data_IF_424752730262
#
_entry.id   IF_424752730262
#
_cell.length_a   1.000
_cell.length_b   1.000
_cell.length_c   1.000
_cell.angle_alpha   90.00
_cell.angle_beta   90.00
_cell.angle_gamma   90.00
#
_symmetry.space_group_name_H-M   'P 1'
#
loop_
_entity.id
_entity.type
_entity.pdbx_description
1 polymer ?
#
# COMPACT_ATOMS: atom_id res chain seq x y z
N UNK A 1 -9.40 -38.44 -6.00
CA UNK A 1 -8.72 -37.90 -6.54
C UNK A 1 -9.29 -36.31 -7.30
N UNK A 2 -10.12 -37.17 -8.78
CA UNK A 2 -10.64 -36.24 -9.25
C UNK A 2 -11.32 -35.28 -8.55
N UNK A 3 -12.38 -35.72 -7.90
CA UNK A 3 -13.57 -35.20 -7.30
C UNK A 3 -13.18 -33.76 -6.40
N UNK A 4 -11.99 -33.79 -5.41
CA UNK A 4 -11.53 -33.56 -4.29
C UNK A 4 -10.46 -32.49 -5.04
N UNK A 5 -9.96 -32.88 -6.50
CA UNK A 5 -9.12 -31.54 -6.68
C UNK A 5 -10.01 -30.49 -7.66
N UNK A 6 -11.10 -31.08 -8.21
CA UNK A 6 -12.44 -29.89 -9.25
C UNK A 6 -12.81 -29.32 -7.52
N UNK A 7 -13.63 -29.77 -6.86
CA UNK A 7 -13.60 -28.39 -5.81
C UNK A 7 -13.21 -27.86 -5.20
N UNK A 8 -11.33 -28.48 -4.57
CA UNK A 8 -10.49 -27.02 -4.10
C UNK A 8 -9.96 -26.21 -5.29
N UNK A 9 -10.00 -26.82 -6.20
CA UNK A 9 -9.65 -25.56 -7.45
C UNK A 9 -10.58 -24.79 -8.44
N UNK A 10 -11.63 -25.46 -7.75
CA UNK A 10 -13.12 -24.46 -7.83
C UNK A 10 -13.18 -23.46 -6.67
N UNK A 11 -13.28 -23.72 -5.49
CA UNK A 11 -12.94 -22.87 -4.50
C UNK A 11 -11.90 -21.45 -4.23
N UNK A 12 -10.81 -22.39 -4.29
CA UNK A 12 -9.31 -21.49 -4.22
C UNK A 12 -9.41 -20.76 -5.42
N UNK A 13 -9.45 -21.24 -6.98
CA UNK A 13 -9.95 -20.30 -8.23
C UNK A 13 -10.49 -19.07 -7.88
N UNK A 14 -12.11 -19.15 -7.14
CA UNK A 14 -12.61 -18.14 -7.41
C UNK A 14 -12.32 -16.95 -6.25
N UNK A 15 -11.54 -17.78 -5.43
CA UNK A 15 -10.97 -16.94 -3.98
C UNK A 15 -9.46 -16.47 -4.91
N UNK A 16 -8.81 -16.54 -5.36
CA UNK A 16 -7.76 -16.24 -5.94
C UNK A 16 -8.13 -15.07 -6.98
N UNK A 17 -8.72 -15.81 -7.69
CA UNK A 17 -9.53 -14.46 -8.77
C UNK A 17 -10.33 -13.49 -8.33
N UNK A 18 -11.35 -12.80 -6.90
CA UNK A 18 -11.33 -11.84 -6.19
C UNK A 18 -10.40 -11.24 -5.65
N UNK A 19 -9.30 -11.97 -5.44
CA UNK A 19 -7.85 -11.36 -4.63
C UNK A 19 -7.23 -10.60 -5.55
N UNK A 20 -7.15 -10.90 -7.12
CA UNK A 20 -6.20 -10.74 -7.95
C UNK A 20 -7.36 -9.26 -8.74
N UNK A 21 -8.55 -9.33 -8.95
CA UNK A 21 -9.42 -8.60 -9.59
C UNK A 21 -9.42 -7.34 -9.03
N UNK A 22 -10.10 -7.32 -7.47
CA UNK A 22 -9.94 -6.38 -6.33
C UNK A 22 -8.37 -6.02 -6.43
N UNK A 23 -7.13 -6.44 -6.50
CA UNK A 23 -6.23 -6.22 -6.58
C UNK A 23 -5.34 -5.13 -8.27
N UNK A 24 -6.10 -5.75 -9.37
CA UNK A 24 -5.96 -4.91 -10.04
C UNK A 24 -6.57 -3.78 -10.31
N UNK A 25 -7.72 -3.68 -9.53
CA UNK A 25 -8.59 -2.06 -9.24
C UNK A 25 -7.96 -1.14 -8.67
N UNK A 26 -7.11 -1.40 -7.07
CA UNK A 26 -6.27 -0.89 -6.55
C UNK A 26 -4.95 -0.25 -6.65
N UNK A 27 -4.63 -0.20 -8.21
CA UNK A 27 -3.82 0.59 -8.86
C UNK A 27 -4.57 1.50 -9.56
N UNK A 28 -5.99 2.13 -8.97
CA UNK A 28 -6.67 3.23 -9.28
C UNK A 28 -7.25 3.65 -8.03
N UNK A 29 -6.51 3.08 -7.18
CA UNK A 29 -6.80 3.57 -5.84
C UNK A 29 -7.00 5.32 -5.56
N UNK A 30 -6.53 5.94 -6.04
CA UNK A 30 -6.21 7.67 -5.88
C UNK A 30 -7.32 8.38 -6.59
N UNK A 31 -7.78 8.06 -7.68
CA UNK A 31 -8.71 8.18 -9.01
C UNK A 31 -9.65 7.87 -8.52
N UNK A 32 -9.89 6.14 -7.89
CA UNK A 32 -11.62 5.95 -7.57
C UNK A 32 -12.10 7.04 -5.75
N UNK A 33 -10.66 7.11 -5.26
CA UNK A 33 -10.72 7.94 -4.01
C UNK A 33 -11.22 9.12 -4.29
N UNK A 34 -10.77 9.91 -5.14
CA UNK A 34 -10.97 11.21 -5.80
C UNK A 34 -12.44 11.36 -6.83
N UNK A 35 -12.75 10.51 -7.19
CA UNK A 35 -13.91 10.40 -7.59
C UNK A 35 -15.01 10.04 -7.03
N UNK A 36 -14.64 9.84 -6.00
CA UNK A 36 -15.99 9.49 -4.89
C UNK A 36 -15.82 10.91 -3.86
N UNK A 37 -15.08 11.55 -4.33
CA UNK A 37 -14.79 13.05 -3.46
C UNK A 37 -15.07 14.07 -4.85
N UNK A 38 -15.99 14.40 -4.91
CA UNK A 38 -15.94 15.88 -5.99
C UNK A 38 -15.85 16.71 -5.69
N UNK A 39 -16.03 17.48 -4.82
CA UNK A 39 -15.56 18.54 -3.42
C UNK A 39 -13.53 18.82 -4.41
N UNK A 40 -13.50 17.72 -4.26
CA UNK A 40 -11.93 17.73 -4.18
C UNK A 40 -11.48 17.78 -5.40
N UNK A 41 -11.74 17.52 -6.73
CA UNK A 41 -11.28 17.05 -8.29
C UNK A 41 -11.39 18.92 -8.69
N UNK A 42 -11.63 19.76 -7.74
CA UNK A 42 -11.75 20.86 -7.83
C UNK A 42 -10.49 22.00 -7.95
N UNK A 43 -9.06 21.13 -6.54
CA UNK A 43 -8.74 21.70 -5.86
C UNK A 43 -7.37 22.21 -6.58
N UNK A 44 -7.18 23.20 -7.26
CA UNK A 44 -5.90 23.76 -7.79
C UNK A 44 -4.52 23.76 -6.29
N UNK A 45 -3.88 22.70 -6.55
CA UNK A 45 -2.73 22.25 -5.44
C UNK A 45 -1.44 22.97 -5.35
N UNK A 46 -0.97 24.25 -4.36
CA UNK A 46 -0.26 25.00 -3.80
C UNK A 46 0.54 24.20 -2.70
N UNK A 47 1.46 23.64 -3.33
CA UNK A 47 2.10 23.28 -2.29
C UNK A 47 2.84 24.21 -1.11
N UNK A 48 3.20 25.35 -1.23
CA UNK A 48 3.74 26.54 -0.46
C UNK A 48 2.95 26.70 0.48
N UNK A 49 1.59 27.13 -0.17
CA UNK A 49 0.21 27.02 0.72
C UNK A 49 0.02 25.68 1.73
N UNK A 50 -0.36 25.00 1.20
CA UNK A 50 -0.46 23.40 1.65
C UNK A 50 0.26 23.33 2.86
N UNK A 51 1.87 23.45 3.01
CA UNK A 51 2.80 23.05 3.69
C UNK A 51 2.23 24.29 5.09
N UNK A 52 2.34 25.39 4.49
CA UNK A 52 1.63 26.59 5.35
C UNK A 52 0.61 26.06 6.32
N UNK A 53 -0.87 26.28 5.85
CA UNK A 53 -1.63 25.72 6.55
C UNK A 53 -1.79 24.81 7.40
N UNK A 54 -1.29 23.99 6.52
CA UNK A 54 -0.64 22.50 7.54
C UNK A 54 -0.39 22.87 9.25
N UNK A 55 0.95 23.45 8.81
CA UNK A 55 1.70 23.98 9.68
C UNK A 55 1.43 24.88 10.72
N UNK A 56 0.75 26.02 9.89
CA UNK A 56 0.24 26.92 11.10
C UNK A 56 -1.19 26.30 11.88
N UNK A 57 -1.64 25.45 11.48
CA UNK A 57 -3.01 24.17 12.04
C UNK A 57 -2.15 23.18 13.47
N UNK A 58 -1.17 22.84 13.48
CA UNK A 58 -0.47 21.80 13.79
C UNK A 58 0.53 22.92 14.83
N UNK A 59 0.66 24.57 14.39
CA UNK A 59 1.29 24.96 15.60
C UNK A 59 0.25 24.90 16.63
N UNK A 60 -0.93 25.71 16.17
CA UNK A 60 -2.54 26.12 16.82
C UNK A 60 -2.95 24.62 17.90
N UNK A 61 -2.98 23.45 17.44
CA UNK A 61 -3.93 22.55 18.08
C UNK A 61 -2.89 21.57 18.32
N UNK A 62 -1.39 21.90 18.28
CA UNK A 62 -0.39 20.15 19.13
C UNK A 62 0.81 21.31 19.14
N UNK A 63 0.90 22.19 19.32
CA UNK A 63 2.12 22.64 20.05
C UNK A 63 3.37 21.80 20.14
N UNK A 64 2.62 21.35 21.76
CA UNK A 64 3.28 20.44 22.42
C UNK A 64 3.17 18.87 22.26
N UNK A 65 3.06 18.52 21.31
CA UNK A 65 3.16 17.44 20.74
C UNK A 65 4.42 17.02 20.15
N UNK A 66 4.34 15.29 20.77
CA UNK A 66 6.49 15.11 20.52
C UNK A 66 6.65 15.03 18.92
N UNK A 67 5.57 14.20 18.25
CA UNK A 67 6.09 14.57 16.90
C UNK A 67 4.52 14.71 15.91
N UNK A 68 4.91 15.30 14.57
CA UNK A 68 4.20 15.76 13.84
C UNK A 68 4.21 14.88 12.31
N UNK A 69 3.12 14.95 12.30
CA UNK A 69 3.78 13.59 10.67
C UNK A 69 2.96 14.28 9.84
N UNK A 70 2.99 14.88 8.32
CA UNK A 70 1.73 15.35 7.59
C UNK A 70 2.31 14.99 6.26
N UNK A 71 1.38 14.54 5.59
CA UNK A 71 0.83 13.82 4.27
C UNK A 71 0.93 15.24 3.61
N UNK A 72 1.24 16.00 2.59
CA UNK A 72 1.21 17.15 1.95
C UNK A 72 -0.09 16.50 0.75
N UNK A 73 -0.71 17.55 0.74
CA UNK A 73 -1.61 17.59 -0.37
C UNK A 73 -0.84 17.82 -1.61
N UNK A 74 -1.46 16.55 -2.36
CA UNK A 74 -0.86 16.31 -3.96
C UNK A 74 -1.73 16.18 -5.31
N UNK A 75 -1.45 16.21 -6.70
CA UNK A 75 -3.11 16.12 -7.50
C UNK A 75 -3.83 14.97 -7.05
N UNK A 76 -3.08 13.69 -6.84
CA UNK A 76 -3.96 12.87 -6.58
C UNK A 76 -4.53 12.11 -5.09
N UNK A 77 -3.81 13.47 -4.09
CA UNK A 77 -4.77 13.36 -2.86
C UNK A 77 -4.71 14.98 -2.53
N UNK A 78 -5.41 15.77 -3.06
CA UNK A 78 -5.86 17.25 -2.85
C UNK A 78 -6.22 17.58 -1.43
N UNK A 79 -5.99 16.92 -0.48
CA UNK A 79 -5.91 17.27 1.36
C UNK A 79 -4.35 16.88 2.04
N UNK A 80 -4.31 17.91 3.07
CA UNK A 80 -3.65 17.63 3.78
C UNK A 80 -3.79 16.39 4.86
N UNK A 81 -3.35 15.44 5.28
CA UNK A 81 -3.54 14.44 6.02
C UNK A 81 -2.32 14.51 6.99
N UNK A 82 -2.51 15.00 8.71
CA UNK A 82 -2.13 14.90 9.58
C UNK A 82 -2.00 13.93 10.89
N UNK A 83 -1.08 13.54 11.36
CA UNK A 83 -1.20 12.81 12.37
C UNK A 83 -0.10 13.48 13.40
N UNK A 84 -0.37 12.99 14.73
CA UNK A 84 0.61 13.64 15.87
C UNK A 84 0.05 12.65 17.28
N UNK A 85 1.92 12.76 17.92
CA UNK A 85 1.63 12.27 19.08
C UNK A 85 1.57 13.06 20.35
N UNK A 86 0.42 12.93 20.77
CA UNK A 86 0.58 13.93 22.19
C UNK A 86 1.52 13.62 23.31
N UNK A 87 1.79 14.87 24.51
CA UNK A 87 2.66 13.74 25.52
C UNK A 87 2.21 12.85 26.13
N UNK A 88 0.46 12.47 26.21
CA UNK A 88 0.47 11.54 27.21
C UNK A 88 0.16 10.37 26.09
N UNK A 89 0.84 10.01 25.64
CA UNK A 89 1.20 8.81 24.32
C UNK A 89 -0.05 8.83 22.85
N UNK A 90 -0.92 9.54 23.54
CA UNK A 90 -2.63 9.17 22.30
C UNK A 90 -1.85 9.95 21.02
N UNK A 91 -2.65 9.69 20.46
CA UNK A 91 -2.70 10.18 18.84
C UNK A 91 -3.82 11.19 18.56
N UNK A 92 -3.50 12.18 17.94
CA UNK A 92 -4.46 13.07 17.18
C UNK A 92 -3.92 12.92 16.06
N UNK A 93 -5.42 13.24 14.95
CA UNK A 93 -5.90 13.11 13.90
C UNK A 93 -6.50 14.35 12.96
N UNK A 94 -6.08 14.80 11.95
CA UNK A 94 -6.89 15.94 11.19
C UNK A 94 -6.85 16.01 9.51
N UNK A 95 -7.73 16.11 8.52
CA UNK A 95 -7.51 16.26 7.50
C UNK A 95 -8.16 17.70 7.47
N UNK A 96 -6.77 18.50 6.78
CA UNK A 96 -7.26 19.79 5.70
C UNK A 96 -7.65 19.99 4.66
N UNK A 97 -8.50 20.99 4.29
CA UNK A 97 -8.23 21.45 3.14
C UNK A 97 -7.14 22.09 2.81
N UNK A 98 -6.50 21.95 1.79
CA UNK A 98 -5.09 22.50 1.28
C UNK A 98 -4.45 23.81 0.98
N UNK A 99 -5.34 24.83 0.42
CA UNK A 99 -5.65 25.87 0.21
C UNK A 99 -6.03 26.95 1.61
N UNK A 100 -7.39 26.38 2.51
CA UNK A 100 -8.03 27.16 3.68
C UNK A 100 -7.26 26.72 4.53
N UNK A 101 -6.52 25.34 4.83
CA UNK A 101 -6.14 25.18 6.17
C UNK A 101 -7.59 24.53 7.39
N UNK A 102 -8.80 24.99 6.47
CA UNK A 102 -9.92 24.53 7.58
C UNK A 102 -9.83 23.05 7.44
N UNK A 103 -10.55 22.13 8.48
CA UNK A 103 -10.67 20.61 8.53
C UNK A 103 -12.18 20.65 8.12
N UNK A 104 -11.86 19.26 6.91
CA UNK A 104 -12.62 19.35 5.76
C UNK A 104 -13.26 17.64 6.45
N UNK A 105 -14.64 17.34 6.74
CA UNK A 105 -15.23 16.31 6.85
C UNK A 105 -15.61 15.75 5.50
N UNK A 106 -14.74 15.13 5.17
CA UNK A 106 -14.70 14.07 4.07
C UNK A 106 -16.28 13.04 3.92
N UNK A 107 -16.67 12.56 2.56
CA UNK A 107 -17.56 11.71 2.58
C UNK A 107 -17.20 10.70 3.17
N UNK A 108 -18.30 9.46 3.95
CA UNK A 108 -17.95 8.39 4.68
C UNK A 108 -17.42 7.21 3.86
N UNK A 109 -16.54 7.13 2.50
CA UNK A 109 -16.59 6.25 1.33
C UNK A 109 -14.79 5.65 2.09
N UNK A 110 -15.13 4.40 1.27
CA UNK A 110 -13.66 3.52 1.80
C UNK A 110 -13.17 3.65 0.39
N UNK A 111 -13.97 3.83 -1.21
CA UNK A 111 -13.33 4.42 -2.19
C UNK A 111 -12.65 3.32 -2.69
N UNK A 112 -11.28 3.38 -3.46
CA UNK A 112 -10.02 2.70 -3.57
C UNK A 112 -9.83 1.90 -3.01
N UNK A 113 -9.44 2.23 -1.27
CA UNK A 113 -9.27 1.62 -0.62
C UNK A 113 -9.91 0.58 0.16
N UNK A 114 -11.00 0.45 -0.29
CA UNK A 114 -12.11 -0.76 -0.41
C UNK A 114 -11.28 -2.40 -1.14
N UNK A 115 -10.95 -1.84 -1.93
CA UNK A 115 -9.97 -2.60 -2.94
C UNK A 115 -8.91 -2.97 -2.76
N UNK A 116 -8.01 -2.13 -2.42
CA UNK A 116 -6.66 -2.39 -1.63
C UNK A 116 -6.49 -3.25 -0.82
N UNK A 117 -7.79 -2.68 0.52
CA UNK A 117 -7.86 -3.57 1.93
C UNK A 117 -8.44 -5.09 1.38
N UNK A 118 -9.17 -5.38 0.52
CA UNK A 118 -9.68 -6.27 -0.16
C UNK A 118 -9.11 -7.46 -0.50
N UNK A 119 -7.77 -7.19 -1.18
CA UNK A 119 -6.77 -7.61 -1.92
C UNK A 119 -6.04 -8.51 -1.10
N UNK A 120 -5.42 -7.57 -0.25
CA UNK A 120 -4.98 -8.12 0.78
C UNK A 120 -5.13 -8.85 2.12
N UNK A 121 -6.11 -8.32 2.81
CA UNK A 121 -6.75 -8.95 4.08
C UNK A 121 -8.25 -9.03 4.13
N UNK A 122 -8.95 -9.09 3.09
CA UNK A 122 -10.28 -9.60 2.27
C UNK A 122 -11.22 -8.67 3.71
N UNK A 123 -11.45 -7.46 3.30
CA UNK A 123 -11.99 -6.56 3.94
C UNK A 123 -13.59 -7.06 4.64
N UNK A 124 -13.77 -6.66 5.77
CA UNK A 124 -14.94 -7.11 6.36
C UNK A 124 -14.28 -8.96 7.30
N UNK A 125 -13.52 -9.12 7.08
CA UNK A 125 -12.42 -10.28 7.88
C UNK A 125 -11.96 -9.73 8.98
N UNK A 126 -11.78 -10.65 9.91
CA UNK A 126 -10.48 -9.93 10.84
C UNK A 126 -9.38 -9.82 10.31
N UNK A 127 -8.72 -9.39 10.51
CA UNK A 127 -7.01 -8.55 10.10
C UNK A 127 -6.40 -9.99 9.73
N UNK A 128 -6.13 -10.56 11.02
CA UNK A 128 -5.26 -11.41 11.10
C UNK A 128 -5.86 -12.60 10.39
N UNK A 129 -6.70 -12.94 10.31
CA UNK A 129 -7.75 -14.36 9.76
C UNK A 129 -7.59 -13.74 7.91
N UNK A 130 -7.29 -12.65 7.76
CA UNK A 130 -8.18 -12.61 6.05
C UNK A 130 -6.33 -12.03 5.46
N UNK A 131 -5.67 -11.82 6.04
CA UNK A 131 -4.01 -11.72 5.90
C UNK A 131 -3.70 -13.35 5.91
N UNK A 132 -4.32 -14.03 6.79
CA UNK A 132 -3.76 -15.64 6.30
C UNK A 132 -4.04 -16.49 5.50
N UNK A 133 -5.51 -16.06 5.33
CA UNK A 133 -6.31 -16.56 3.80
C UNK A 133 -5.97 -16.12 2.83
N UNK A 134 -5.75 -14.94 2.56
CA UNK A 134 -4.55 -14.49 1.10
C UNK A 134 -3.19 -15.29 1.20
N UNK A 135 -2.78 -15.07 2.32
CA UNK A 135 -1.65 -15.93 2.25
C UNK A 135 -1.31 -17.34 1.77
N UNK A 136 -2.39 -17.76 2.46
CA UNK A 136 -2.32 -19.19 1.97
C UNK A 136 -3.16 -19.35 0.49
N UNK A 137 -3.76 -18.60 0.58
CA UNK A 137 -4.23 -18.44 -1.31
C UNK A 137 -3.31 -18.63 -2.22
N UNK A 138 -2.06 -17.31 -1.95
CA UNK A 138 -1.18 -16.99 -2.83
C UNK A 138 -0.15 -18.72 -2.42
N UNK A 139 0.03 -19.16 -1.33
CA UNK A 139 0.80 -20.36 -1.53
C UNK A 139 0.71 -20.96 -2.20
N UNK A 140 -0.67 -21.36 -2.27
CA UNK A 140 -0.90 -22.67 -2.99
C UNK A 140 -1.06 -22.27 -4.57
N UNK A 141 -1.44 -20.92 -4.94
CA UNK A 141 -1.09 -20.35 -6.36
C UNK A 141 0.50 -20.27 -6.88
N UNK A 142 1.54 -20.69 -5.90
CA UNK A 142 3.11 -20.03 -6.36
C UNK A 142 3.04 -21.99 -6.33
N UNK A 143 2.53 -22.28 -5.60
CA UNK A 143 2.78 -24.08 -6.12
C UNK A 143 2.15 -24.20 -7.38
N UNK A 144 1.35 -23.83 -7.89
CA UNK A 144 0.43 -24.58 -8.70
C UNK A 144 1.00 -23.79 -10.00
N UNK A 145 2.12 -22.44 -10.19
CA UNK A 145 2.73 -21.63 -10.97
C UNK A 145 3.78 -22.80 -11.36
N UNK A 146 4.54 -22.93 -9.68
CA UNK A 146 5.97 -23.55 -10.32
C UNK A 146 5.50 -25.10 -10.68
N UNK A 147 4.41 -25.87 -10.10
CA UNK A 147 4.12 -27.03 -10.96
C UNK A 147 3.82 -26.96 -12.42
N UNK A 148 2.68 -25.54 -12.64
CA UNK A 148 2.65 -25.31 -14.18
C UNK A 148 3.94 -25.20 -15.06
N UNK A 149 4.85 -24.73 -15.02
CA UNK A 149 6.51 -24.59 -15.36
C UNK A 149 7.17 -26.34 -15.20
N UNK A 150 6.76 -26.98 -14.59
CA UNK A 150 7.48 -27.96 -14.12
C UNK A 150 7.27 -29.13 -15.34
N UNK A 151 5.63 -28.87 -15.50
CA UNK A 151 4.75 -30.32 -16.41
C UNK A 151 4.76 -29.36 -17.52
N UNK A 152 4.87 -28.58 -17.68
CA UNK A 152 4.65 -27.83 -19.02
C UNK A 152 6.37 -27.75 -20.02
N UNK A 153 6.66 -28.85 -20.37
CA UNK A 153 7.98 -29.39 -20.78
C UNK A 153 7.99 -28.15 -22.26
N UNK A 154 6.59 -28.13 -22.74
CA UNK A 154 7.03 -27.23 -23.93
C UNK A 154 6.53 -25.92 -24.27
N UNK A 155 6.63 -25.18 -23.18
CA UNK A 155 5.82 -23.89 -22.67
C UNK A 155 6.18 -23.15 -23.95
N UNK A 156 7.49 -23.34 -24.06
CA UNK A 156 7.60 -22.32 -25.33
C UNK A 156 7.09 -22.60 -26.99
N UNK A 157 7.36 -23.94 -27.12
CA UNK A 157 6.47 -24.24 -28.18
C UNK A 157 5.03 -24.08 -28.14
N UNK A 158 4.78 -24.22 -27.31
CA UNK A 158 3.37 -24.59 -27.69
C UNK A 158 2.68 -22.64 -27.58
N UNK A 159 3.49 -21.55 -27.17
CA UNK A 159 3.20 -20.36 -27.32
C UNK A 159 3.14 -19.69 -28.79
N UNK A 160 4.07 -20.17 -29.50
CA UNK A 160 3.81 -19.73 -30.58
C UNK A 160 2.71 -20.85 -31.57
N UNK A 161 2.21 -21.30 -30.89
CA UNK A 161 1.22 -21.97 -31.87
C UNK A 161 -0.09 -21.33 -31.64
N UNK A 162 -1.06 -21.01 -32.34
CA UNK A 162 -2.05 -20.63 -32.44
C UNK A 162 -3.19 -21.41 -33.41
N UNK A 163 -3.24 -22.21 -32.97
CA UNK A 163 -4.71 -23.16 -33.86
C UNK A 163 -5.72 -22.46 -33.74
N UNK A 164 -6.13 -21.35 -34.84
CA UNK A 164 -7.40 -20.52 -35.41
C UNK A 164 -8.49 -22.17 -35.63
N UNK A 165 -9.65 -21.61 -35.55
CA UNK A 165 -10.71 -22.53 -36.02
C UNK A 165 -11.03 -23.84 -35.49
N UNK A 166 -11.05 -24.29 -34.24
CA UNK A 166 -10.75 -25.92 -33.89
C UNK A 166 -11.33 -25.45 -32.10
N UNK A 167 -12.32 -24.92 -32.14
CA UNK A 167 -13.49 -24.97 -31.09
C UNK A 167 -12.63 -25.15 -29.53
N UNK A 168 -12.62 -25.85 -29.24
CA UNK A 168 -11.84 -26.50 -27.48
C UNK A 168 -10.31 -26.51 -27.90
N UNK A 169 -9.57 -26.91 -28.70
CA UNK A 169 -8.22 -26.52 -29.20
C UNK A 169 -7.80 -25.45 -29.13
N UNK A 170 -8.36 -24.66 -29.60
CA UNK A 170 -8.52 -22.68 -29.76
C UNK A 170 -8.34 -22.56 -28.53
N UNK A 171 -9.15 -22.60 -27.35
CA UNK A 171 -9.49 -22.38 -26.29
C UNK A 171 -8.01 -22.51 -25.56
N UNK A 172 -7.81 -24.01 -25.48
CA UNK A 172 -6.55 -24.39 -24.76
C UNK A 172 -5.18 -23.64 -25.31
N UNK A 173 -5.08 -23.05 -26.69
CA UNK A 173 -3.95 -22.79 -27.30
C UNK A 173 -4.12 -21.16 -26.72
N UNK A 174 -5.31 -20.29 -26.58
CA UNK A 174 -5.29 -19.26 -25.80
C UNK A 174 -5.01 -19.02 -24.12
N UNK A 175 -5.17 -20.19 -23.23
CA UNK A 175 -4.90 -20.49 -22.03
C UNK A 175 -3.77 -20.84 -21.87
N UNK A 176 -2.82 -21.31 -22.86
CA UNK A 176 -1.73 -21.34 -22.99
C UNK A 176 -0.42 -20.13 -23.17
N UNK A 177 -1.42 -19.39 -24.56
CA UNK A 177 -0.59 -18.07 -24.78
C UNK A 177 -0.81 -17.18 -23.73
N UNK A 178 -1.76 -17.22 -23.21
CA UNK A 178 -2.27 -15.95 -22.17
C UNK A 178 -1.39 -16.79 -21.37
N UNK A 179 -1.20 -17.56 -20.41
CA UNK A 179 -0.54 -18.04 -19.30
C UNK A 179 0.95 -17.93 -19.42
N UNK A 180 1.41 -17.86 -20.49
CA UNK A 180 3.06 -17.45 -20.74
C UNK A 180 3.29 -16.17 -20.23
N UNK A 181 2.87 -15.48 -21.20
CA UNK A 181 2.40 -13.68 -20.86
C UNK A 181 2.43 -13.69 -19.45
N UNK A 182 1.26 -14.05 -19.04
CA UNK A 182 0.85 -13.65 -17.62
C UNK A 182 1.77 -14.27 -16.41
N UNK A 183 2.32 -15.37 -17.06
CA UNK A 183 3.99 -16.29 -15.88
C UNK A 183 4.54 -15.45 -15.28
N UNK A 184 5.08 -14.16 -15.62
CA UNK A 184 5.85 -13.36 -14.97
C UNK A 184 5.41 -12.28 -14.13
N UNK A 185 4.12 -12.28 -14.10
CA UNK A 185 3.54 -11.21 -13.20
C UNK A 185 2.80 -11.76 -12.21
N UNK A 186 2.04 -13.11 -12.54
CA UNK A 186 1.70 -14.09 -11.30
C UNK A 186 2.71 -14.82 -10.52
N UNK A 187 4.20 -14.87 -11.18
CA UNK A 187 4.87 -15.19 -10.34
C UNK A 187 5.20 -14.43 -9.24
N UNK A 188 5.93 -12.85 -9.97
CA UNK A 188 6.08 -11.92 -9.22
C UNK A 188 5.04 -11.09 -8.05
N UNK A 189 4.08 -11.10 -8.05
CA UNK A 189 3.47 -10.65 -7.54
C UNK A 189 2.70 -11.83 -6.67
N UNK A 190 2.92 -12.80 -6.73
CA UNK A 190 2.22 -14.27 -5.74
C UNK A 190 3.48 -14.16 -5.22
N UNK A 191 4.76 -14.27 -5.21
CA UNK A 191 6.18 -14.24 -4.57
C UNK A 191 5.82 -13.34 -3.56
N UNK A 192 5.81 -11.90 -3.81
CA UNK A 192 6.17 -10.40 -3.36
C UNK A 192 4.78 -10.07 -2.28
N UNK A 193 3.27 -10.93 -2.34
CA UNK A 193 2.68 -10.77 -1.49
C UNK A 193 2.57 -11.69 -0.60
N UNK A 194 3.35 -12.89 -0.79
CA UNK A 194 3.65 -13.85 0.55
C UNK A 194 5.13 -13.09 1.19
N UNK A 195 6.12 -12.74 0.35
CA UNK A 195 7.01 -12.10 1.12
C UNK A 195 7.05 -10.81 2.42
N UNK A 196 5.83 -9.94 1.90
CA UNK A 196 5.07 -8.74 2.67
C UNK A 196 4.56 -9.53 3.79
N UNK A 197 4.17 -10.53 3.88
CA UNK A 197 3.53 -11.32 5.09
C UNK A 197 4.49 -12.52 5.46
N UNK A 198 5.58 -12.40 5.12
CA UNK A 198 6.42 -13.34 5.79
C UNK A 198 6.46 -13.82 7.56
N UNK A 199 6.13 -12.45 8.26
CA UNK A 199 6.08 -12.40 9.60
C UNK A 199 4.75 -13.43 10.30
N UNK A 200 3.96 -13.43 9.40
CA UNK A 200 2.57 -14.29 9.75
C UNK A 200 2.86 -15.77 9.70
N UNK A 201 3.99 -16.23 9.03
CA UNK A 201 4.25 -17.62 8.92
C UNK A 201 5.49 -17.97 8.76
N UNK A 202 6.37 -17.17 9.19
CA UNK A 202 8.11 -16.86 9.47
C UNK A 202 8.52 -16.20 10.70
N UNK A 203 7.61 -16.19 12.08
CA UNK A 203 8.34 -15.82 12.78
C UNK A 203 9.09 -15.70 13.46
N UNK A 204 10.18 -16.76 13.35
CA UNK A 204 10.98 -17.51 14.37
C UNK A 204 12.07 -16.42 14.32
N UNK A 205 12.50 -15.80 13.14
CA UNK A 205 13.66 -14.91 12.94
C UNK A 205 13.67 -14.49 13.73
N UNK A 206 12.31 -13.29 13.78
CA UNK A 206 11.98 -12.18 14.77
C UNK A 206 12.11 -12.63 16.18
N UNK A 207 11.06 -13.36 16.77
CA UNK A 207 10.75 -14.01 18.03
C UNK A 207 12.59 -14.41 18.47
N UNK A 208 13.54 -15.01 17.69
CA UNK A 208 14.72 -14.92 18.32
C UNK A 208 15.71 -14.09 18.55
N UNK A 209 15.41 -13.04 18.06
CA UNK A 209 16.34 -11.57 17.61
C UNK A 209 15.66 -10.91 18.91
N UNK A 210 14.32 -10.66 19.12
CA UNK A 210 13.31 -9.98 20.04
C UNK A 210 12.37 -10.81 20.83
N UNK A 211 13.02 -11.16 21.60
CA UNK A 211 11.85 -12.32 22.59
C UNK A 211 10.87 -11.76 23.77
N UNK A 212 11.23 -10.48 23.78
CA UNK A 212 9.91 -9.99 24.39
C UNK A 212 9.08 -8.54 23.36
N UNK A 213 9.29 -8.33 22.26
CA UNK A 213 8.67 -7.81 21.39
C UNK A 213 9.08 -8.30 19.87
N UNK A 214 8.71 -9.22 19.33
CA UNK A 214 8.82 -9.76 17.85
C UNK A 214 8.77 -8.49 16.89
N UNK A 215 7.73 -7.20 16.67
CA UNK A 215 7.45 -6.84 16.29
C UNK A 215 8.17 -5.35 15.85
N UNK A 216 9.32 -5.40 17.40
CA UNK A 216 10.36 -4.18 17.24
C UNK A 216 11.34 -4.24 15.84
N UNK A 217 11.42 -5.62 15.40
CA UNK A 217 12.28 -5.82 14.47
C UNK A 217 11.60 -4.98 13.07
N UNK A 218 10.24 -4.55 13.06
CA UNK A 218 9.66 -2.98 12.37
C UNK A 218 10.06 -1.90 12.57
N UNK A 219 9.89 -1.88 13.43
CA UNK A 219 11.15 -0.40 13.94
C UNK A 219 12.39 0.02 13.60
N UNK A 220 13.08 -0.98 13.69
CA UNK A 220 14.66 -1.28 13.73
C UNK A 220 14.99 -1.09 12.07
N UNK A 221 13.74 -1.71 11.41
CA UNK A 221 14.24 -1.67 9.77
C UNK A 221 14.03 -0.22 8.82
N UNK A 222 12.79 0.01 9.63
CA UNK A 222 11.74 1.08 8.66
C UNK A 222 12.72 2.52 9.47
N UNK A 223 13.51 2.19 10.24
CA UNK A 223 14.11 3.83 11.34
C UNK A 223 15.23 3.67 10.26
N UNK A 224 15.98 4.22 9.01
CA UNK A 224 17.02 4.97 9.13
C UNK A 224 17.10 6.27 10.29
N UNK A 225 17.24 5.74 11.40
CA UNK A 225 17.59 6.79 12.52
C UNK A 225 19.24 6.87 11.97
N UNK A 226 19.51 8.13 10.72
CA UNK A 226 20.45 8.50 11.24
C UNK A 226 20.37 8.79 12.80
N UNK A 227 20.55 8.04 13.93
CA UNK A 227 21.22 8.10 15.53
C UNK A 227 22.03 9.14 15.11
N UNK A 228 21.40 10.51 14.70
CA UNK A 228 22.59 11.39 15.40
C UNK A 228 22.63 11.11 17.04
N UNK A 229 23.68 10.86 17.50
CA UNK A 229 23.88 11.26 19.10
C UNK A 229 23.74 12.44 19.81
N UNK A 230 23.10 13.79 19.23
CA UNK A 230 23.04 14.49 19.74
C UNK A 230 21.80 14.40 20.68
N UNK A 231 22.34 14.55 22.04
CA UNK A 231 21.02 15.01 22.89
C UNK A 231 20.60 15.92 22.01
N UNK A 232 18.53 15.66 21.80
CA UNK A 232 18.02 16.79 21.55
C UNK A 232 18.12 17.73 22.33
N UNK A 233 18.68 19.25 21.79
CA UNK A 233 18.68 20.32 22.22
C UNK A 233 17.27 21.25 21.63
N UNK A 234 16.39 21.76 22.61
CA UNK A 234 15.48 22.50 22.10
C UNK A 234 16.16 23.35 20.58
N UNK A 235 15.39 22.81 19.81
CA UNK A 235 15.54 23.87 19.01
C UNK A 235 14.61 25.12 18.99
N UNK A 236 15.29 26.94 19.01
CA UNK A 236 14.06 27.65 18.20
C UNK A 236 13.20 27.26 17.17
N UNK A 237 11.75 27.20 17.34
CA UNK A 237 11.51 27.03 16.56
C UNK A 237 11.52 27.93 15.03
N UNK A 238 12.30 27.48 13.93
CA UNK A 238 12.43 28.08 12.75
C UNK A 238 11.25 28.14 11.96
N UNK A 239 11.05 29.66 11.03
CA UNK A 239 9.54 29.88 10.63
C UNK A 239 9.41 28.89 9.23
N UNK A 240 8.26 28.43 8.77
CA UNK A 240 8.48 27.03 7.94
C UNK A 240 8.87 28.32 6.56
N UNK A 241 8.60 29.05 6.44
CA UNK A 241 9.14 29.90 5.26
C UNK A 241 10.84 29.87 5.14
N UNK A 242 11.59 29.55 6.19
CA UNK A 242 13.18 29.89 6.29
C UNK A 242 13.37 27.96 5.87
N UNK A 243 12.51 26.88 6.22
CA UNK A 243 12.56 26.22 5.43
C UNK A 243 12.01 25.62 3.94
N UNK A 244 10.85 25.83 3.78
CA UNK A 244 10.47 26.18 2.42
C UNK A 244 11.77 26.56 1.29
N UNK A 245 12.43 28.20 1.95
CA UNK A 245 13.08 28.35 1.51
C UNK A 245 14.59 27.65 1.00
N UNK A 246 15.13 27.04 2.38
CA UNK A 246 16.35 25.97 2.10
C UNK A 246 15.68 24.34 1.00
N UNK A 247 14.60 24.24 1.41
CA UNK A 247 13.91 23.13 0.86
C UNK A 247 13.91 23.50 -0.88
N UNK A 248 13.57 24.56 -1.00
CA UNK A 248 13.77 25.06 -2.78
C UNK A 248 15.45 25.12 -2.85
N UNK A 249 16.24 25.65 -2.26
CA UNK A 249 17.27 25.81 -3.11
C UNK A 249 18.25 24.26 -2.74
N UNK A 250 18.05 23.27 -2.18
CA UNK A 250 18.39 22.43 -1.54
C UNK A 250 17.83 21.44 -2.95
N UNK A 251 16.55 21.48 -3.36
CA UNK A 251 15.91 20.09 -4.44
C UNK A 251 15.26 20.75 -5.03
N UNK A 252 15.32 21.88 -5.40
CA UNK A 252 14.64 22.67 -6.16
C UNK A 252 12.83 22.84 -5.71
N UNK A 253 12.47 22.75 -7.28
CA UNK A 253 10.51 22.64 -7.31
C UNK A 253 9.86 21.39 -7.07
N UNK A 254 10.65 19.83 -6.59
CA UNK A 254 10.51 18.76 -6.32
C UNK A 254 9.31 18.51 -5.62
N UNK A 255 8.02 18.09 -6.16
CA UNK A 255 6.37 17.92 -4.73
C UNK A 255 6.89 16.84 -3.79
N UNK A 256 7.02 17.75 -2.63
CA UNK A 256 6.62 17.15 -1.28
C UNK A 256 5.64 16.36 -1.47
N UNK A 257 5.73 14.89 -0.71
CA UNK A 257 4.81 14.20 -0.31
C UNK A 257 4.49 13.89 1.23
N UNK A 258 5.83 13.81 1.92
CA UNK A 258 5.45 13.72 3.13
C UNK A 258 6.53 14.55 4.43
N UNK A 259 6.01 15.39 5.01
CA UNK A 259 6.88 16.04 6.19
C UNK A 259 6.68 15.72 7.55
N UNK A 260 7.95 15.65 8.51
CA UNK A 260 7.66 14.82 9.60
C UNK A 260 8.77 15.76 10.27
N UNK A 261 8.27 15.76 11.97
CA UNK A 261 8.82 16.68 12.77
C UNK A 261 8.62 15.73 13.85
N UNK A 262 9.62 15.97 14.88
CA UNK A 262 10.24 14.31 15.49
C UNK A 262 11.06 15.56 16.82
#
# INVERSE_FOLDING_TARGET
MAWLHSWTGLIFGWLIFAIFFMGSLSYYRHEINLWMQPPLAQFEIKQDVAIKTAYQYLQKHASDAKSWYLTVATPESPVNTMYWEKPDGSYGNATLDANTGQELKLSATEGGDFFYRFHYQLFGVPILIGRLVVSLAAFIMLIALISGIITHKKIFTDFFTLRTFKSQRSWLDFHNVSSVIALPFFLTVTFTGLAIFFYLYLPWGMQKLYPENPYQYFNDIRTKTVTESTTPHPAQNLPVEKLLAQLKQRWGNQTLATMSVK
#
